data_IF_519521861028
#
_entry.id   IF_519521861028
#
_cell.length_a   1.000
_cell.length_b   1.000
_cell.length_c   1.000
_cell.angle_alpha   90.00
_cell.angle_beta   90.00
_cell.angle_gamma   90.00
#
_symmetry.space_group_name_H-M   'P 1'
#
loop_
_entity.id
_entity.type
_entity.pdbx_description
1 polymer ?
#
# COMPACT_ATOMS: atom_id res chain seq x y z
N UNK A 1 -21.87 15.98 -7.04
CA UNK A 1 -20.93 15.51 -6.58
C UNK A 1 -19.83 16.76 -5.87
N UNK A 2 -19.99 15.96 -4.27
CA UNK A 2 -18.46 17.05 -3.34
C UNK A 2 -17.66 16.45 -3.21
N UNK A 3 -16.37 17.54 -3.96
CA UNK A 3 -14.77 16.59 -3.57
C UNK A 3 -14.73 16.82 -1.87
N UNK A 4 -15.36 17.45 -1.38
CA UNK A 4 -15.20 17.59 0.32
C UNK A 4 -15.54 15.90 0.69
N UNK A 5 -17.03 15.23 0.62
CA UNK A 5 -16.97 13.82 0.82
C UNK A 5 -16.24 12.85 0.33
N UNK A 6 -15.86 13.28 -0.88
CA UNK A 6 -15.17 12.33 -1.49
C UNK A 6 -13.87 12.20 -0.91
N UNK A 7 -13.03 13.72 -0.46
CA UNK A 7 -12.15 13.30 0.13
C UNK A 7 -12.27 12.54 1.37
N UNK A 8 -13.80 12.93 2.03
CA UNK A 8 -13.58 12.29 3.63
C UNK A 8 -13.89 11.05 3.66
N UNK A 9 -14.13 10.64 2.63
CA UNK A 9 -13.70 8.77 2.48
C UNK A 9 -12.51 8.35 2.42
N UNK A 10 -11.94 8.66 1.20
CA UNK A 10 -10.56 8.31 1.09
C UNK A 10 -9.75 8.85 2.09
N UNK A 11 -9.80 9.76 2.69
CA UNK A 11 -9.02 9.82 4.02
C UNK A 11 -9.15 9.11 5.21
N UNK A 12 -10.66 8.44 5.41
CA UNK A 12 -11.18 7.55 6.07
C UNK A 12 -10.35 6.04 5.27
N UNK A 13 -10.50 5.84 4.14
CA UNK A 13 -10.20 4.29 3.81
C UNK A 13 -8.30 4.38 4.04
N UNK A 14 -7.57 5.52 3.32
CA UNK A 14 -6.07 5.71 4.04
C UNK A 14 -5.88 5.44 5.44
N UNK A 15 -6.23 6.24 6.23
CA UNK A 15 -6.12 5.48 7.77
C UNK A 15 -6.54 4.19 8.23
N UNK A 16 -7.26 3.74 7.63
CA UNK A 16 -7.84 2.55 7.73
C UNK A 16 -6.46 1.54 7.54
N UNK A 17 -5.82 2.30 6.38
CA UNK A 17 -4.67 0.91 5.38
C UNK A 17 -4.09 1.37 6.70
N UNK A 18 -3.07 2.40 7.01
CA UNK A 18 -1.98 3.05 7.73
C UNK A 18 -2.24 2.39 9.02
N UNK A 19 -3.76 1.91 9.70
CA UNK A 19 -3.67 0.95 11.01
C UNK A 19 -3.96 -0.37 10.13
N UNK A 20 -3.61 -0.53 9.25
CA UNK A 20 -3.47 -1.72 8.62
C UNK A 20 -2.11 -2.56 9.07
N UNK A 21 -1.64 -3.56 9.55
CA UNK A 21 -0.30 -4.07 10.28
C UNK A 21 0.68 -4.51 8.74
N UNK A 22 -0.26 -4.20 7.27
CA UNK A 22 0.56 -4.05 6.00
C UNK A 22 1.53 -3.18 5.69
N UNK A 23 1.33 -2.61 6.32
CA UNK A 23 2.80 -0.86 6.23
C UNK A 23 4.32 -1.81 6.92
N UNK A 24 3.98 -2.70 7.86
CA UNK A 24 5.26 -3.81 8.17
C UNK A 24 5.98 -4.38 7.34
N UNK A 25 5.67 -3.88 6.39
CA UNK A 25 6.15 -4.78 5.13
C UNK A 25 7.33 -3.99 4.65
N UNK A 26 6.99 -2.25 4.73
CA UNK A 26 8.28 -1.39 4.50
C UNK A 26 8.69 -1.35 5.27
N UNK A 27 8.80 -1.53 6.41
CA UNK A 27 9.83 -1.60 7.55
C UNK A 27 10.75 -2.86 7.25
N UNK A 28 10.37 -3.83 6.60
CA UNK A 28 10.78 -5.25 6.87
C UNK A 28 11.67 -5.06 5.58
N UNK A 29 10.64 -4.13 4.26
CA UNK A 29 11.56 -4.00 3.02
C UNK A 29 13.28 -3.28 3.39
N UNK A 30 12.66 -2.47 4.38
CA UNK A 30 14.06 -1.25 4.39
C UNK A 30 15.24 -2.20 5.51
N UNK A 31 15.02 -2.90 6.53
CA UNK A 31 15.66 -3.67 6.74
C UNK A 31 16.51 -4.64 5.81
N UNK A 32 15.85 -5.34 5.16
CA UNK A 32 16.53 -6.20 3.85
C UNK A 32 17.64 -5.45 3.06
N UNK A 33 16.90 -4.11 2.94
CA UNK A 33 18.00 -3.62 1.77
C UNK A 33 19.34 -3.11 2.80
N UNK A 34 19.12 -2.63 3.76
CA UNK A 34 20.12 -1.82 5.35
C UNK A 34 21.06 -3.32 5.09
N UNK A 35 20.61 -4.47 5.24
CA UNK A 35 21.00 -5.56 5.18
C UNK A 35 22.01 -5.70 3.45
N UNK A 36 21.42 -6.11 2.71
CA UNK A 36 22.10 -6.18 1.35
C UNK A 36 23.28 -5.11 1.45
N UNK A 37 23.18 -3.56 1.62
CA UNK A 37 24.18 -2.43 1.71
C UNK A 37 25.45 -2.96 2.69
N UNK A 38 25.20 -4.11 2.86
CA UNK A 38 26.48 -4.38 3.59
C UNK A 38 27.13 -5.78 3.49
N UNK A 39 26.10 -6.50 2.90
CA UNK A 39 26.71 -7.74 2.34
C UNK A 39 27.28 -7.54 0.69
N UNK A 40 26.32 -6.75 0.17
CA UNK A 40 26.28 -6.73 -1.78
C UNK A 40 27.71 -6.31 -2.27
N UNK A 41 28.57 -5.78 -1.40
CA UNK A 41 29.84 -4.98 -1.68
C UNK A 41 30.96 -6.36 -1.59
N UNK A 42 30.75 -7.03 -0.23
CA UNK A 42 31.79 -8.15 -0.71
C UNK A 42 31.53 -9.12 -1.68
N UNK A 43 30.26 -9.20 -2.52
CA UNK A 43 30.20 -9.95 -3.27
C UNK A 43 30.65 -9.44 -4.88
N UNK A 44 30.01 -8.37 -5.14
CA UNK A 44 30.27 -7.63 -5.88
C UNK A 44 31.91 -6.75 -5.93
N UNK A 45 32.29 -7.24 -6.84
CA UNK A 45 33.62 -7.05 -7.30
C UNK A 45 34.22 -5.69 -7.55
N UNK A 46 33.26 -5.44 -8.65
CA UNK A 46 33.58 -3.90 -9.46
C UNK A 46 32.54 -3.61 -9.93
N UNK A 47 30.95 -3.63 -9.32
CA UNK A 47 30.50 -3.30 -9.71
C UNK A 47 29.27 -2.68 -8.46
N UNK A 48 29.62 -2.50 -7.30
CA UNK A 48 29.05 -2.10 -6.07
C UNK A 48 27.97 -1.73 -6.04
N UNK A 49 27.99 0.06 -6.66
CA UNK A 49 26.68 0.95 -6.71
C UNK A 49 25.60 0.34 -7.58
N UNK A 50 26.00 -0.89 -8.10
CA UNK A 50 25.27 -0.78 -9.87
C UNK A 50 23.98 -1.55 -9.28
N UNK A 51 24.51 -2.78 -8.55
CA UNK A 51 24.14 -4.02 -8.30
C UNK A 51 22.87 -3.68 -7.09
N UNK A 52 23.42 -2.84 -6.01
CA UNK A 52 22.67 -2.44 -4.83
C UNK A 52 21.36 -2.12 -5.20
N UNK A 53 21.40 -0.80 -6.21
CA UNK A 53 19.97 0.21 -7.01
C UNK A 53 19.29 -1.02 -8.14
N UNK A 54 19.87 -2.10 -8.50
CA UNK A 54 19.31 -3.04 -9.65
C UNK A 54 18.03 -4.43 -8.96
N UNK A 55 19.45 -4.39 -7.36
CA UNK A 55 18.44 -4.91 -6.39
C UNK A 55 17.36 -4.36 -6.06
N UNK A 56 17.57 -2.90 -5.28
CA UNK A 56 16.68 -2.20 -4.57
C UNK A 56 15.07 -2.05 -5.72
N UNK A 57 15.77 -1.36 -6.56
CA UNK A 57 14.31 -1.43 -7.65
C UNK A 57 13.24 -2.28 -8.38
N UNK A 58 14.29 -3.51 -8.58
CA UNK A 58 13.64 -5.10 -8.42
C UNK A 58 12.96 -5.61 -7.32
N UNK A 59 13.30 -5.41 -6.00
CA UNK A 59 12.26 -5.84 -4.65
C UNK A 59 11.48 -4.76 -4.46
N UNK A 60 11.31 -3.34 -4.66
CA UNK A 60 10.34 -2.53 -4.64
C UNK A 60 9.26 -2.63 -5.73
N UNK A 61 9.82 -3.21 -6.71
CA UNK A 61 8.28 -3.40 -7.99
C UNK A 61 7.75 -4.83 -7.15
N UNK A 62 8.56 -5.47 -6.68
CA UNK A 62 8.22 -6.92 -6.00
C UNK A 62 7.18 -6.59 -5.01
N UNK A 63 7.69 -5.38 -4.26
CA UNK A 63 7.00 -5.15 -2.91
C UNK A 63 5.74 -4.26 -2.98
N UNK A 64 6.11 -3.81 -4.42
CA UNK A 64 4.65 -2.63 -4.47
C UNK A 64 3.65 -3.44 -4.99
N UNK A 65 3.92 -4.40 -5.98
CA UNK A 65 2.57 -5.34 -5.87
C UNK A 65 1.96 -6.69 -5.15
N UNK A 66 3.05 -6.81 -3.85
CA UNK A 66 2.46 -7.64 -2.89
C UNK A 66 1.82 -6.07 -1.96
N UNK A 67 2.10 -5.09 -1.86
CA UNK A 67 1.23 -4.08 -1.43
C UNK A 67 -0.42 -3.66 -1.86
N UNK A 68 0.08 -3.46 -3.03
CA UNK A 68 -1.56 -3.13 -4.19
C UNK A 68 -2.22 -4.34 -3.41
N UNK A 69 -1.97 -5.74 -3.76
CA UNK A 69 -2.71 -7.16 -4.15
C UNK A 69 -3.53 -6.99 -2.29
N UNK A 70 -2.76 -7.24 -1.89
CA UNK A 70 -2.92 -6.85 -0.04
C UNK A 70 -3.76 -5.90 0.06
N UNK A 71 -3.21 -4.66 0.17
CA UNK A 71 -4.26 -3.33 0.80
C UNK A 71 -5.49 -3.26 -0.57
N UNK A 72 -5.53 -3.81 -1.80
CA UNK A 72 -6.63 -3.56 -2.10
C UNK A 72 -8.03 -4.20 -2.38
N UNK A 73 -7.36 -5.50 -2.34
CA UNK A 73 -8.13 -7.01 -1.29
C UNK A 73 -8.89 -6.62 -0.36
N UNK A 74 -8.18 -6.72 0.49
CA UNK A 74 -8.39 -6.08 2.35
C UNK A 74 -9.48 -4.81 2.31
N UNK A 75 -9.20 -3.66 1.70
CA UNK A 75 -10.17 -2.68 1.42
C UNK A 75 -11.27 -2.86 1.13
N UNK A 76 -11.30 -3.86 -0.11
CA UNK A 76 -12.91 -4.32 -0.28
C UNK A 76 -13.71 -5.09 0.84
N UNK A 77 -12.56 -6.05 0.86
CA UNK A 77 -13.23 -7.23 1.76
C UNK A 77 -13.67 -6.52 2.90
N UNK A 78 -13.17 -5.71 3.76
CA UNK A 78 -13.30 -4.67 4.78
C UNK A 78 -14.98 -4.25 5.05
N UNK A 79 -14.90 -3.33 3.61
CA UNK A 79 -16.15 -3.05 3.00
C UNK A 79 -17.53 -3.69 3.22
N UNK A 80 -17.19 -5.01 2.60
CA UNK A 80 -18.05 -5.83 2.51
C UNK A 80 -18.28 -6.73 4.10
N UNK A 81 -17.41 -7.01 4.43
CA UNK A 81 -17.99 -7.69 5.91
C UNK A 81 -18.36 -6.87 7.16
N UNK A 82 -17.95 -5.52 7.10
CA UNK A 82 -18.73 -4.28 7.86
C UNK A 82 -20.00 -3.82 7.35
N UNK A 83 -20.44 -4.42 6.48
CA UNK A 83 -21.80 -4.05 6.09
C UNK A 83 -21.89 -2.46 5.69
N UNK A 84 -20.68 -1.80 5.77
CA UNK A 84 -20.04 -0.20 5.25
C UNK A 84 -21.10 0.18 4.16
N UNK A 85 -21.32 -0.52 3.27
CA UNK A 85 -21.19 -0.43 1.68
C UNK A 85 -23.18 -0.22 1.94
N UNK A 86 -23.89 -1.39 3.37
CA UNK A 86 -24.67 -1.53 3.18
C UNK A 86 -25.55 0.17 4.21
N UNK A 87 -24.85 0.69 5.04
CA UNK A 87 -25.04 1.74 5.44
C UNK A 87 -25.12 3.10 5.13
N UNK A 88 -24.13 2.99 3.77
CA UNK A 88 -23.94 4.16 2.87
C UNK A 88 -24.73 4.75 2.19
N UNK A 89 -25.74 3.46 1.68
CA UNK A 89 -27.33 3.32 0.47
C UNK A 89 -28.00 4.32 0.95
N UNK A 90 -28.33 4.33 2.04
CA UNK A 90 -29.56 5.21 2.88
C UNK A 90 -28.96 6.60 3.02
N UNK A 91 -27.93 6.88 3.16
CA UNK A 91 -27.62 8.37 2.83
C UNK A 91 -27.45 8.81 1.56
N UNK A 92 -27.70 10.39 1.44
CA UNK A 92 -27.57 10.90 0.27
C UNK A 92 -26.20 11.00 -0.32
N UNK A 93 -25.98 10.23 -0.88
CA UNK A 93 -24.57 9.92 -1.40
C UNK A 93 -24.83 9.26 -2.63
N UNK A 94 -24.14 9.38 -3.88
CA UNK A 94 -24.09 8.92 -4.88
C UNK A 94 -23.20 7.90 -5.03
N UNK A 95 -23.18 6.67 -5.85
CA UNK A 95 -22.66 5.47 -6.25
C UNK A 95 -21.23 5.95 -6.71
N UNK A 96 -20.61 7.15 -7.31
CA UNK A 96 -19.47 7.48 -8.36
C UNK A 96 -18.99 8.55 -7.17
N UNK A 97 -19.40 8.95 -5.66
CA UNK A 97 -18.77 9.61 -5.09
C UNK A 97 -18.32 8.22 -4.31
N UNK A 98 -18.54 7.07 -3.84
CA UNK A 98 -18.38 6.02 -2.93
C UNK A 98 -17.29 4.85 -3.98
N UNK A 99 -17.53 5.06 -5.40
CA UNK A 99 -16.17 4.63 -5.99
C UNK A 99 -15.15 5.21 -6.30
N UNK A 100 -14.98 6.52 -6.25
CA UNK A 100 -13.73 7.44 -6.38
C UNK A 100 -13.38 7.57 -5.08
N UNK A 101 -14.04 8.34 -3.91
CA UNK A 101 -13.40 8.23 -2.48
C UNK A 101 -12.53 6.48 -2.04
#
# INVERSE_FOLDING_TARGET
MSLARIWAIAANGFREVIRDRVLYLIGFFALALGIALRLLPEVAATTQDKIFLDLGLAAMGILGVIVAVFVGTGLINKEIEKRTVLVLIPKPLSRAEFIIG
#
